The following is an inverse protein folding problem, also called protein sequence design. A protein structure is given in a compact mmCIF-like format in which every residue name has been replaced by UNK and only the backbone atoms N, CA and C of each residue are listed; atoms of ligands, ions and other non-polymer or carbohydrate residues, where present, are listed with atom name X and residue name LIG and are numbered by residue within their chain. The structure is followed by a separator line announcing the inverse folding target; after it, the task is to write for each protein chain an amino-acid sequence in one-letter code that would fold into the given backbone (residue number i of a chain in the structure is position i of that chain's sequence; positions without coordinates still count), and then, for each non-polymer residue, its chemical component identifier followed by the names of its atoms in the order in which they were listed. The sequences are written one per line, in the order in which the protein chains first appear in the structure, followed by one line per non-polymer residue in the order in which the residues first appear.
data_IF_826243703938
#
_entry.id   IF_826243703938
#
_cell.length_a   1.000
_cell.length_b   1.000
_cell.length_c   1.000
_cell.angle_alpha   90.00
_cell.angle_beta   90.00
_cell.angle_gamma   90.00
#
_symmetry.space_group_name_H-M   'P 1'
#
loop_
_entity.id
_entity.type
_entity.pdbx_description
1 polymer ?
#
# COMPACT_ATOMS: atom_id res chain seq x y z
N UNK A 1 -37.35 73.88 -45.59
CA UNK A 1 -36.67 74.35 -44.20
C UNK A 1 -35.22 73.66 -43.80
N UNK A 2 -34.29 73.50 -43.55
CA UNK A 2 -32.90 72.54 -43.45
C UNK A 2 -33.16 72.28 -41.57
N UNK A 3 -33.08 71.04 -42.30
CA UNK A 3 -32.98 70.46 -41.07
C UNK A 3 -31.83 69.60 -40.16
N UNK A 4 -31.46 69.88 -39.13
CA UNK A 4 -30.10 69.96 -39.08
C UNK A 4 -29.24 68.64 -38.97
N UNK A 5 -28.03 68.78 -39.73
CA UNK A 5 -26.90 67.29 -39.79
C UNK A 5 -26.67 67.39 -38.24
N UNK A 6 -27.14 67.84 -37.30
CA UNK A 6 -26.66 67.62 -35.48
C UNK A 6 -27.71 66.31 -35.43
N UNK A 7 -28.51 65.82 -36.28
CA UNK A 7 -29.54 64.48 -35.49
C UNK A 7 -28.56 63.52 -35.45
N UNK A 8 -27.87 63.30 -36.82
CA UNK A 8 -27.25 62.27 -37.15
C UNK A 8 -26.36 61.71 -36.65
N UNK A 9 -25.41 62.92 -36.37
CA UNK A 9 -24.26 63.05 -35.67
C UNK A 9 -24.90 62.35 -33.57
N UNK A 10 -25.88 63.11 -33.39
CA UNK A 10 -26.53 62.85 -32.16
C UNK A 10 -26.10 61.23 -32.18
N UNK A 11 -27.24 60.61 -33.40
CA UNK A 11 -27.36 58.95 -33.11
C UNK A 11 -26.43 58.21 -33.30
N UNK A 12 -25.24 58.49 -34.01
CA UNK A 12 -23.95 58.12 -34.30
C UNK A 12 -22.95 58.32 -33.13
N UNK A 13 -23.56 59.33 -32.07
CA UNK A 13 -22.16 59.27 -30.98
C UNK A 13 -22.98 58.24 -29.77
N UNK A 14 -24.27 58.10 -29.83
CA UNK A 14 -25.28 57.49 -28.90
C UNK A 14 -24.79 55.52 -29.28
N UNK A 15 -25.02 55.21 -30.54
CA UNK A 15 -24.94 54.19 -31.17
C UNK A 15 -23.39 53.67 -30.59
N UNK A 16 -22.22 54.60 -31.26
CA UNK A 16 -20.97 54.35 -30.86
C UNK A 16 -20.62 54.19 -29.03
N UNK A 17 -20.80 54.72 -28.60
CA UNK A 17 -20.86 55.31 -26.70
C UNK A 17 -21.53 53.65 -26.22
N UNK A 18 -22.97 53.47 -26.59
CA UNK A 18 -23.41 52.13 -25.82
C UNK A 18 -22.66 51.00 -26.08
N UNK A 19 -22.11 50.96 -27.72
CA UNK A 19 -20.91 49.57 -27.56
C UNK A 19 -20.14 49.43 -26.67
N UNK A 20 -19.39 50.91 -26.53
CA UNK A 20 -17.89 51.00 -25.79
C UNK A 20 -18.43 50.62 -24.09
N UNK A 21 -19.79 50.96 -23.89
CA UNK A 21 -19.88 50.99 -22.94
C UNK A 21 -20.23 49.28 -22.72
N UNK A 22 -20.76 48.72 -23.44
CA UNK A 22 -21.26 47.13 -23.47
C UNK A 22 -20.00 46.14 -23.11
N UNK A 23 -18.83 46.85 -24.28
CA UNK A 23 -17.85 45.96 -24.12
C UNK A 23 -16.78 46.09 -22.98
N UNK A 24 -16.90 47.76 -22.07
CA UNK A 24 -16.38 48.02 -20.92
C UNK A 24 -16.83 46.70 -19.11
N UNK A 25 -18.35 46.74 -19.63
CA UNK A 25 -19.47 46.04 -18.63
C UNK A 25 -18.79 44.66 -18.80
N UNK A 26 -18.40 43.82 -20.10
CA UNK A 26 -18.03 42.59 -20.14
C UNK A 26 -16.89 42.22 -19.87
N UNK A 27 -15.94 43.18 -20.35
CA UNK A 27 -14.58 42.76 -19.85
C UNK A 27 -13.90 43.00 -18.44
N UNK A 28 -14.75 44.00 -17.65
CA UNK A 28 -14.11 44.43 -16.46
C UNK A 28 -14.34 43.18 -15.45
N UNK A 29 -15.81 42.59 -15.97
CA UNK A 29 -16.36 41.35 -14.87
C UNK A 29 -16.64 41.87 -13.59
N UNK A 30 -16.32 43.09 -13.06
CA UNK A 30 -17.21 43.57 -11.87
C UNK A 30 -18.56 44.06 -11.62
N UNK A 31 -19.39 43.93 -13.12
CA UNK A 31 -21.10 44.48 -12.30
C UNK A 31 -21.53 43.15 -12.71
N UNK A 32 -22.75 42.48 -12.20
CA UNK A 32 -23.61 41.48 -12.49
C UNK A 32 -23.53 41.33 -14.27
N UNK A 33 -24.01 40.00 -14.30
CA UNK A 33 -24.17 39.91 -16.16
C UNK A 33 -25.69 40.52 -15.93
N UNK A 34 -26.80 40.43 -15.68
CA UNK A 34 -27.69 41.15 -15.76
C UNK A 34 -27.55 42.27 -16.31
N UNK A 35 -26.76 43.09 -15.91
CA UNK A 35 -26.44 44.65 -16.45
C UNK A 35 -26.48 44.82 -17.83
N UNK A 36 -25.33 43.60 -18.20
CA UNK A 36 -25.03 43.76 -19.83
C UNK A 36 -26.81 43.53 -20.53
N UNK A 37 -27.51 43.05 -19.81
CA UNK A 37 -28.77 42.87 -20.73
C UNK A 37 -29.32 43.78 -20.43
N UNK A 38 -29.52 44.67 -19.47
CA UNK A 38 -30.02 45.62 -19.45
C UNK A 38 -29.65 47.18 -20.42
N UNK A 39 -28.00 46.86 -20.40
CA UNK A 39 -27.58 48.06 -20.93
C UNK A 39 -27.68 47.58 -22.64
N UNK A 40 -27.64 46.86 -23.22
CA UNK A 40 -27.53 45.94 -24.74
C UNK A 40 -29.25 46.20 -25.11
N UNK A 41 -30.13 45.98 -24.33
CA UNK A 41 -31.44 46.07 -24.82
C UNK A 41 -31.92 47.66 -24.88
N UNK A 42 -31.61 48.55 -23.37
CA UNK A 42 -31.89 49.91 -23.23
C UNK A 42 -31.18 50.85 -24.39
N UNK A 43 -29.68 50.37 -24.66
CA UNK A 43 -29.45 51.15 -25.90
C UNK A 43 -30.03 51.18 -27.11
N UNK A 44 -30.42 49.47 -27.76
CA UNK A 44 -30.92 49.45 -28.63
C UNK A 44 -32.49 49.92 -28.51
N UNK A 45 -33.12 49.92 -27.71
CA UNK A 45 -34.37 50.52 -27.72
C UNK A 45 -34.26 52.13 -27.97
N UNK A 46 -33.60 52.70 -27.44
CA UNK A 46 -32.91 53.72 -27.44
C UNK A 46 -32.60 54.80 -28.97
N UNK A 47 -31.83 53.44 -29.58
CA UNK A 47 -31.54 53.77 -30.85
C UNK A 47 -32.47 53.61 -31.92
N UNK A 48 -33.69 52.61 -31.37
CA UNK A 48 -34.69 52.51 -32.59
C UNK A 48 -35.23 53.46 -32.14
N UNK A 49 -36.02 54.29 -30.75
CA UNK A 49 -37.10 55.05 -30.67
C UNK A 49 -36.16 56.74 -31.71
N UNK A 50 -34.90 56.80 -31.50
CA UNK A 50 -34.00 57.61 -31.53
C UNK A 50 -34.35 57.73 -33.25
N UNK A 51 -33.93 56.49 -33.72
CA UNK A 51 -33.78 56.07 -35.38
C UNK A 51 -35.35 56.24 -35.77
N UNK A 52 -36.32 55.42 -35.38
CA UNK A 52 -37.90 55.70 -36.07
C UNK A 52 -38.43 57.35 -36.08
N UNK A 53 -38.62 58.07 -34.55
CA UNK A 53 -39.04 59.18 -34.82
C UNK A 53 -38.32 60.70 -34.44
N UNK A 54 -36.69 60.34 -34.77
CA UNK A 54 -35.91 61.94 -34.59
C UNK A 54 -35.39 62.06 -36.08
N UNK A 55 -35.10 60.78 -36.77
CA UNK A 55 -34.53 61.10 -37.89
C UNK A 55 -35.10 61.06 -39.21
N UNK A 56 -34.99 62.20 -40.17
CA UNK A 56 -35.95 61.84 -41.81
C UNK A 56 -35.45 60.46 -42.41
N UNK A 57 -37.06 60.48 -43.42
CA UNK A 57 -36.84 59.85 -44.09
C UNK A 57 -35.86 58.95 -44.54
N UNK A 58 -34.88 60.46 -45.63
CA UNK A 58 -33.79 59.90 -45.85
C UNK A 58 -32.61 59.38 -45.24
N UNK A 59 -32.76 59.20 -44.15
CA UNK A 59 -31.25 58.61 -43.42
C UNK A 59 -31.80 57.66 -42.54
N UNK A 60 -33.24 56.95 -42.70
CA UNK A 60 -33.92 55.66 -42.55
C UNK A 60 -32.81 54.54 -42.19
N UNK A 61 -32.93 54.34 -43.49
CA UNK A 61 -32.05 53.19 -43.89
C UNK A 61 -30.65 53.08 -43.09
N UNK A 62 -29.96 54.23 -43.01
CA UNK A 62 -28.75 54.33 -42.36
C UNK A 62 -28.91 54.04 -41.19
N UNK A 63 -29.64 54.35 -40.27
CA UNK A 63 -30.08 54.17 -38.68
C UNK A 63 -30.72 53.12 -38.58
N UNK A 64 -31.38 52.08 -39.55
CA UNK A 64 -31.82 51.03 -39.45
C UNK A 64 -30.53 50.23 -39.50
N UNK A 65 -29.62 50.08 -40.32
CA UNK A 65 -28.47 49.40 -40.38
C UNK A 65 -27.40 49.25 -39.28
N UNK A 66 -27.47 50.59 -38.92
CA UNK A 66 -27.12 50.59 -37.58
C UNK A 66 -27.44 50.35 -36.43
N UNK A 67 -28.50 50.45 -36.30
CA UNK A 67 -28.79 49.06 -35.10
C UNK A 67 -29.17 47.91 -35.30
N UNK A 68 -29.20 47.27 -36.76
CA UNK A 68 -29.18 46.38 -36.87
C UNK A 68 -27.11 45.34 -36.99
N UNK A 69 -26.65 47.12 -37.20
CA UNK A 69 -25.18 46.23 -36.87
C UNK A 69 -24.73 46.43 -35.23
N UNK A 70 -25.40 47.44 -34.21
CA UNK A 70 -25.32 47.34 -32.85
C UNK A 70 -26.18 46.19 -31.91
N UNK A 71 -26.91 45.11 -32.71
CA UNK A 71 -27.68 44.39 -32.41
C UNK A 71 -26.86 42.92 -32.69
N UNK A 72 -26.04 42.58 -33.33
CA UNK A 72 -25.06 42.26 -33.52
C UNK A 72 -23.73 42.14 -32.93
N UNK A 73 -23.27 43.41 -32.35
CA UNK A 73 -21.91 43.53 -31.90
C UNK A 73 -22.30 43.65 -30.55
N UNK A 74 -23.68 43.78 -29.98
CA UNK A 74 -23.97 42.98 -28.68
C UNK A 74 -24.08 42.01 -28.31
N UNK A 75 -24.69 41.28 -29.19
CA UNK A 75 -24.31 39.68 -29.12
C UNK A 75 -22.94 39.41 -29.46
N UNK A 76 -22.36 39.67 -30.14
CA UNK A 76 -21.05 39.53 -29.98
C UNK A 76 -20.04 40.05 -28.49
N UNK A 77 -20.67 40.73 -28.06
CA UNK A 77 -20.33 41.09 -26.82
C UNK A 77 -20.73 40.07 -25.25
N UNK A 78 -21.86 39.90 -25.33
CA UNK A 78 -22.70 38.74 -24.82
C UNK A 78 -21.77 37.68 -25.09
N UNK A 79 -21.66 36.95 -26.35
CA UNK A 79 -21.25 35.72 -26.41
C UNK A 79 -19.50 35.79 -25.46
N UNK A 80 -19.02 36.69 -25.98
CA UNK A 80 -17.22 37.04 -25.79
C UNK A 80 -17.24 36.82 -24.09
N UNK A 81 -18.64 37.70 -23.48
CA UNK A 81 -18.42 37.49 -21.67
C UNK A 81 -18.63 36.33 -21.06
N UNK A 82 -20.01 35.65 -21.85
CA UNK A 82 -19.93 34.27 -21.63
C UNK A 82 -18.50 33.05 -21.54
N UNK A 83 -17.62 33.39 -22.67
CA UNK A 83 -16.47 32.45 -22.94
C UNK A 83 -16.07 32.18 -21.53
N UNK A 84 -15.15 34.09 -21.71
CA UNK A 84 -14.32 34.57 -20.47
C UNK A 84 -14.86 33.93 -19.30
N UNK A 85 -16.05 33.70 -18.83
CA UNK A 85 -17.14 33.04 -17.78
C UNK A 85 -16.78 31.53 -17.81
N UNK A 86 -17.11 31.33 -18.65
CA UNK A 86 -16.76 29.48 -19.02
C UNK A 86 -15.24 29.19 -18.74
N UNK A 87 -14.38 29.61 -19.13
CA UNK A 87 -12.98 29.76 -18.92
C UNK A 87 -12.19 30.19 -17.69
N UNK A 88 -12.91 30.54 -16.66
CA UNK A 88 -12.44 30.89 -15.11
C UNK A 88 -12.91 30.47 -14.08
N UNK A 89 -14.15 29.50 -14.52
CA UNK A 89 -15.43 29.03 -13.07
C UNK A 89 -14.87 27.60 -13.27
N UNK A 90 -14.01 26.58 -12.18
CA UNK A 90 -14.46 25.32 -11.88
C UNK A 90 -16.36 25.12 -11.69
N UNK A 91 -16.77 24.56 -13.00
CA UNK A 91 -18.38 24.12 -13.22
C UNK A 91 -18.91 24.18 -11.63
N UNK A 92 -19.65 24.74 -11.20
CA UNK A 92 -20.88 24.54 -10.14
C UNK A 92 -22.57 24.83 -10.98
N UNK A 93 -23.15 23.73 -10.11
CA UNK A 93 -25.17 24.25 -10.86
C UNK A 93 -25.65 25.43 -10.62
N UNK A 94 -24.96 26.25 -9.88
CA UNK A 94 -24.93 27.59 -9.43
C UNK A 94 -24.55 29.23 -10.25
N UNK A 95 -23.79 28.39 -11.22
CA UNK A 95 -22.67 29.28 -12.23
C UNK A 95 -23.55 29.28 -13.45
N UNK A 96 -24.33 28.33 -14.23
CA UNK A 96 -24.73 28.03 -15.11
C UNK A 96 -25.80 29.10 -15.73
N UNK A 97 -26.33 29.80 -14.80
CA UNK A 97 -27.04 31.01 -14.96
C UNK A 97 -26.44 32.13 -14.93
N UNK A 98 -24.66 32.38 -14.78
CA UNK A 98 -23.46 32.92 -14.78
C UNK A 98 -23.74 33.65 -16.29
N UNK A 99 -23.34 32.03 -16.80
CA UNK A 99 -23.31 31.83 -18.49
C UNK A 99 -24.32 31.64 -19.29
N UNK A 100 -25.65 31.72 -19.31
CA UNK A 100 -27.12 31.74 -19.75
C UNK A 100 -27.47 32.90 -19.79
N UNK A 101 -27.32 34.08 -18.75
CA UNK A 101 -27.36 35.36 -18.86
C UNK A 101 -26.51 36.43 -19.99
N UNK A 102 -25.93 35.90 -19.96
CA UNK A 102 -25.10 36.78 -21.35
C UNK A 102 -25.51 36.08 -22.57
N UNK A 103 -25.64 35.21 -22.55
CA UNK A 103 -25.87 33.77 -23.85
C UNK A 103 -27.45 34.43 -24.08
N UNK A 104 -28.18 34.29 -23.36
CA UNK A 104 -30.07 35.02 -23.39
C UNK A 104 -29.79 36.89 -23.68
N UNK A 105 -28.81 37.61 -23.23
CA UNK A 105 -28.43 38.72 -23.71
C UNK A 105 -28.46 38.90 -25.04
N UNK A 106 -26.95 38.56 -25.38
CA UNK A 106 -26.11 38.38 -27.14
C UNK A 106 -27.78 37.89 -27.81
N UNK A 107 -28.58 37.52 -27.73
CA UNK A 107 -29.91 36.38 -28.47
C UNK A 107 -30.88 37.91 -28.27
N UNK A 108 -31.48 37.76 -27.55
CA UNK A 108 -32.46 39.24 -27.20
C UNK A 108 -31.90 40.45 -28.14
N UNK A 109 -30.78 40.93 -27.76
CA UNK A 109 -30.12 42.50 -28.54
C UNK A 109 -30.09 41.92 -29.52
N UNK A 110 -29.79 40.41 -30.23
CA UNK A 110 -29.59 40.55 -31.92
C UNK A 110 -31.28 40.62 -32.57
N UNK A 111 -32.11 39.96 -31.62
CA UNK A 111 -33.48 40.33 -32.37
C UNK A 111 -34.09 41.33 -32.43
N UNK A 112 -33.68 42.61 -31.54
CA UNK A 112 -34.01 43.51 -31.33
C UNK A 112 -33.58 44.11 -32.27
N UNK A 113 -32.76 44.06 -32.52
CA UNK A 113 -31.38 44.95 -33.47
C UNK A 113 -31.79 44.40 -34.74
N UNK A 114 -31.88 43.01 -35.42
CA UNK A 114 -32.43 43.20 -36.20
C UNK A 114 -34.15 43.06 -36.83
N UNK A 115 -34.75 43.22 -35.85
CA UNK A 115 -35.78 43.49 -36.29
C UNK A 115 -36.34 45.06 -36.29
N UNK A 116 -35.91 45.30 -34.84
CA UNK A 116 -36.66 46.86 -35.19
C UNK A 116 -35.66 47.98 -36.36
N UNK A 117 -34.18 47.34 -36.29
CA UNK A 117 -33.36 47.68 -37.65
C UNK A 117 -33.45 47.64 -38.63
N UNK A 118 -33.92 46.57 -39.44
CA UNK A 118 -34.75 46.17 -40.54
C UNK A 118 -35.95 46.89 -40.75
N UNK A 119 -36.80 46.92 -40.11
CA UNK A 119 -37.94 47.71 -40.01
C UNK A 119 -38.02 49.31 -39.83
N UNK A 120 -36.43 50.11 -39.79
CA UNK A 120 -36.68 51.49 -39.48
C UNK A 120 -35.69 51.21 -41.25
N UNK A 121 -35.04 50.24 -41.29
CA UNK A 121 -34.03 50.61 -43.10
C UNK A 121 -34.98 50.81 -43.72
N UNK A 122 -36.20 49.65 -43.77
CA UNK A 122 -37.58 49.51 -45.30
C UNK A 122 -37.89 50.84 -45.38
N UNK A 123 -38.05 52.00 -43.75
CA UNK A 123 -39.12 52.92 -44.32
C UNK A 123 -38.06 54.22 -44.88
N UNK A 124 -36.75 53.80 -45.16
CA UNK A 124 -36.20 54.54 -46.19
C UNK A 124 -36.72 55.01 -47.71
N UNK A 125 -36.15 55.48 -48.38
CA UNK A 125 -36.26 56.00 -49.58
C UNK A 125 -36.55 54.94 -50.78
N UNK A 126 -35.77 53.47 -50.45
CA UNK A 126 -35.75 52.62 -51.56
C UNK A 126 -36.02 51.32 -51.28
N UNK A 127 -37.08 50.66 -50.52
CA UNK A 127 -37.35 49.54 -50.53
C UNK A 127 -38.75 48.78 -50.35
N UNK A 128 -38.85 47.91 -51.52
CA UNK A 128 -39.81 46.98 -52.00
C UNK A 128 -40.07 46.24 -51.06
N UNK A 129 -41.80 46.24 -50.60
CA UNK A 129 -42.48 45.99 -49.84
C UNK A 129 -42.53 44.69 -49.55
N UNK A 130 -41.67 43.68 -49.60
CA UNK A 130 -41.56 42.44 -49.06
C UNK A 130 -41.32 41.08 -48.86
N UNK A 131 -39.73 41.83 -47.93
CA UNK A 131 -38.59 41.44 -47.65
C UNK A 131 -38.29 41.07 -45.94
N UNK A 132 -39.09 41.96 -45.29
CA UNK A 132 -39.62 41.80 -43.62
C UNK A 132 -40.19 40.54 -43.06
N UNK A 133 -40.77 40.07 -44.01
CA UNK A 133 -41.66 38.62 -43.41
C UNK A 133 -40.71 37.84 -43.72
N UNK A 134 -40.37 37.59 -44.74
CA UNK A 134 -39.29 36.28 -45.17
C UNK A 134 -37.80 36.64 -44.19
N UNK A 135 -37.39 37.19 -43.96
CA UNK A 135 -36.11 37.41 -43.13
C UNK A 135 -36.60 37.30 -41.52
N UNK A 136 -37.94 37.89 -41.13
CA UNK A 136 -38.19 37.48 -39.91
C UNK A 136 -38.74 35.76 -39.73
N UNK A 137 -38.65 35.03 -40.78
CA UNK A 137 -39.05 33.65 -40.69
C UNK A 137 -37.73 33.11 -40.65
N UNK A 138 -36.81 33.49 -41.24
CA UNK A 138 -34.95 33.15 -41.48
C UNK A 138 -34.76 33.32 -39.48
N UNK A 139 -34.81 34.32 -39.39
CA UNK A 139 -34.81 34.54 -38.01
C UNK A 139 -35.29 33.88 -36.71
N UNK A 140 -36.42 33.29 -37.00
CA UNK A 140 -37.66 32.45 -36.11
C UNK A 140 -36.81 30.99 -36.48
N UNK A 141 -36.35 30.60 -37.52
CA UNK A 141 -36.00 29.29 -38.30
C UNK A 141 -34.54 29.60 -37.56
N UNK A 142 -33.43 29.78 -37.54
CA UNK A 142 -32.02 29.90 -36.48
C UNK A 142 -32.05 30.06 -35.30
N UNK A 143 -33.10 30.87 -34.63
CA UNK A 143 -33.20 30.81 -33.36
C UNK A 143 -33.64 29.33 -32.54
N UNK A 144 -34.45 28.63 -34.11
CA UNK A 144 -35.34 27.38 -33.36
C UNK A 144 -33.91 26.50 -33.38
N UNK A 145 -33.15 26.86 -34.45
CA UNK A 145 -31.73 25.40 -34.77
C UNK A 145 -30.97 25.95 -33.27
N UNK A 146 -30.53 26.78 -33.26
CA UNK A 146 -29.89 27.20 -31.93
C UNK A 146 -30.40 26.65 -30.11
N UNK A 147 -31.75 26.92 -30.28
CA UNK A 147 -32.46 26.66 -28.92
C UNK A 147 -32.56 25.09 -29.10
N UNK A 148 -32.88 24.26 -30.20
CA UNK A 148 -32.38 23.06 -30.50
C UNK A 148 -30.85 22.65 -30.11
N UNK A 149 -29.98 23.20 -30.51
CA UNK A 149 -28.69 22.50 -30.35
C UNK A 149 -28.39 23.14 -28.85
N UNK A 150 -28.60 24.23 -28.23
CA UNK A 150 -28.52 23.87 -26.84
C UNK A 150 -29.27 22.94 -26.02
N UNK A 151 -30.62 22.65 -26.14
CA UNK A 151 -31.36 21.63 -25.73
C UNK A 151 -30.63 20.23 -25.77
N UNK A 152 -29.92 20.22 -27.21
CA UNK A 152 -29.11 18.52 -27.54
C UNK A 152 -27.69 18.67 -26.50
N UNK A 153 -27.06 19.45 -26.44
CA UNK A 153 -25.84 19.47 -25.70
C UNK A 153 -26.04 19.57 -24.00
N UNK A 154 -27.31 20.29 -23.63
CA UNK A 154 -27.97 20.36 -22.36
C UNK A 154 -28.14 19.32 -22.05
N UNK A 155 -28.93 18.46 -22.91
CA UNK A 155 -29.27 16.93 -22.57
C UNK A 155 -28.60 15.70 -22.68
N UNK A 156 -26.99 16.26 -23.26
CA UNK A 156 -25.83 15.13 -23.38
C UNK A 156 -24.81 15.41 -22.23
N UNK A 157 -24.93 16.97 -21.80
CA UNK A 157 -24.71 17.01 -20.57
C UNK A 157 -24.67 16.40 -19.29
N UNK A 158 -26.29 16.71 -19.22
CA UNK A 158 -27.21 15.88 -17.63
C UNK A 158 -26.36 14.57 -18.03
N UNK A 159 -26.63 13.42 -19.24
CA UNK A 159 -26.41 12.22 -19.67
C UNK A 159 -24.93 11.70 -19.32
N UNK A 160 -24.07 12.68 -19.61
CA UNK A 160 -22.84 12.48 -19.05
C UNK A 160 -22.64 12.72 -17.89
N UNK A 161 -22.81 13.83 -16.83
CA UNK A 161 -22.80 13.55 -15.21
C UNK A 161 -23.62 12.44 -14.72
N UNK A 162 -24.70 12.25 -15.25
CA UNK A 162 -25.62 10.96 -14.34
C UNK A 162 -24.59 9.98 -14.75
N UNK A 163 -23.69 9.53 -15.47
CA UNK A 163 -22.92 8.49 -16.05
C UNK A 163 -21.85 8.81 -15.03
N UNK A 164 -20.81 10.22 -15.15
CA UNK A 164 -20.03 9.71 -14.26
C UNK A 164 -20.55 9.53 -12.93
N UNK A 165 -21.50 10.03 -12.52
CA UNK A 165 -22.60 10.38 -10.85
C UNK A 165 -22.04 8.71 -10.67
N UNK A 166 -22.40 7.92 -11.33
CA UNK A 166 -23.04 6.40 -11.07
C UNK A 166 -21.51 5.57 -11.28
N UNK A 167 -20.40 5.64 -11.97
CA UNK A 167 -19.04 5.62 -12.06
C UNK A 167 -18.04 6.13 -10.72
N UNK A 168 -18.71 7.24 -10.20
CA UNK A 168 -18.13 7.70 -8.90
C UNK A 168 -18.86 6.93 -7.51
N UNK A 169 -20.04 6.49 -7.81
CA UNK A 169 -21.02 5.44 -6.61
C UNK A 169 -20.02 4.48 -6.95
N UNK A 170 -20.18 3.71 -7.93
CA UNK A 170 -19.52 2.54 -7.75
C UNK A 170 -18.03 1.91 -7.28
N UNK A 171 -17.21 3.07 -8.08
CA UNK A 171 -15.83 3.52 -7.50
C UNK A 171 -15.91 3.22 -6.08
N UNK A 172 -16.73 4.40 -5.55
CA UNK A 172 -17.08 4.39 -3.67
C UNK A 172 -17.16 2.87 -2.98
N UNK A 173 -18.13 2.17 -3.46
CA UNK A 173 -18.52 1.00 -3.23
C UNK A 173 -17.16 0.25 -3.66
N UNK A 174 -16.74 0.35 -4.30
CA UNK A 174 -15.59 -0.82 -4.41
C UNK A 174 -14.66 -0.48 -3.15
N UNK A 175 -14.73 0.99 -2.84
CA UNK A 175 -12.91 1.18 -2.37
C UNK A 175 -13.45 0.66 -0.21
N UNK A 176 -14.75 1.15 -0.15
CA UNK A 176 -15.82 0.15 0.65
C UNK A 176 -15.13 -1.15 1.10
N UNK A 177 -15.61 -1.79 -0.04
CA UNK A 177 -15.41 -2.75 -0.19
C UNK A 177 -14.07 -3.68 0.15
N UNK A 178 -13.29 -2.56 -0.37
CA UNK A 178 -11.97 -3.35 -0.37
C UNK A 178 -11.38 -3.06 1.04
N UNK A 179 -11.48 -1.67 1.83
CA UNK A 179 -11.30 -1.52 2.70
C UNK A 179 -11.54 -3.19 4.34
N UNK A 180 -12.79 -3.20 3.73
CA UNK A 180 -13.36 -4.29 4.81
C UNK A 180 -12.68 -5.75 4.42
N UNK A 181 -12.27 -5.91 3.09
CA UNK A 181 -11.29 -7.18 2.93
C UNK A 181 -9.78 -7.25 3.63
N UNK A 182 -9.30 -5.29 3.44
CA UNK A 182 -8.12 -5.42 3.97
C UNK A 182 -8.63 -5.34 5.80
N UNK A 183 -9.17 -5.04 6.61
CA UNK A 183 -9.86 -4.81 7.64
C UNK A 183 -9.88 -6.80 8.25
N UNK A 184 -10.51 -7.50 7.40
CA UNK A 184 -10.54 -8.99 7.33
C UNK A 184 -9.27 -9.48 7.19
N UNK A 185 -8.62 -9.12 6.36
CA UNK A 185 -7.64 -9.98 5.96
C UNK A 185 -6.10 -9.38 7.35
N UNK A 186 -6.29 -8.15 7.80
CA UNK A 186 -5.47 -7.56 8.93
C UNK A 186 -5.75 -8.48 10.47
N UNK A 187 -7.02 -8.41 10.60
CA UNK A 187 -7.41 -9.48 11.67
C UNK A 187 -7.08 -10.58 11.87
N UNK A 188 -7.35 -11.76 10.41
CA UNK A 188 -6.74 -12.92 10.22
C UNK A 188 -5.52 -12.83 10.38
N UNK A 189 -4.37 -12.05 10.12
CA UNK A 189 -3.19 -12.61 10.30
C UNK A 189 -2.87 -11.98 11.50
N UNK A 190 -3.46 -11.15 11.92
CA UNK A 190 -3.38 -10.79 13.95
C UNK A 190 -3.52 -12.09 14.53
N UNK A 191 -4.88 -12.65 14.35
CA UNK A 191 -4.93 -13.86 14.84
C UNK A 191 -4.27 -15.17 14.41
N UNK A 192 -3.70 -14.76 13.55
CA UNK A 192 -2.69 -16.04 13.16
C UNK A 192 -1.40 -16.02 13.42
N UNK A 193 -0.86 -14.66 13.59
CA UNK A 193 0.36 -14.54 14.24
C UNK A 193 0.41 -14.66 15.63
N UNK A 194 -0.69 -14.33 16.34
CA UNK A 194 -0.87 -14.83 17.78
C UNK A 194 -0.86 -16.09 18.12
N UNK A 195 -1.68 -17.30 17.56
CA UNK A 195 -1.57 -17.98 17.87
C UNK A 195 -0.14 -19.15 17.62
N UNK A 196 0.59 -18.46 16.52
CA UNK A 196 2.13 -18.87 16.19
C UNK A 196 2.37 -18.96 17.42
N UNK A 197 2.61 -17.36 18.05
CA UNK A 197 3.29 -16.76 18.86
C UNK A 197 3.41 -17.48 20.11
N UNK A 198 2.45 -17.88 20.59
CA UNK A 198 1.38 -18.60 21.82
C UNK A 198 1.93 -20.00 21.59
N UNK A 199 1.99 -20.88 20.50
CA UNK A 199 2.30 -22.17 20.12
C UNK A 199 4.08 -22.05 19.99
N UNK A 200 4.52 -20.98 19.97
CA UNK A 200 6.22 -21.82 20.02
C UNK A 200 6.46 -20.79 21.20
N UNK A 201 6.01 -20.32 21.79
CA UNK A 201 6.25 -20.26 23.38
C UNK A 201 5.85 -21.56 24.03
N UNK A 202 4.95 -22.01 23.87
CA UNK A 202 4.39 -23.05 25.02
C UNK A 202 5.86 -24.60 24.78
N UNK A 203 6.04 -24.70 23.33
CA UNK A 203 6.66 -25.65 22.70
C UNK A 203 8.00 -25.46 23.22
N UNK A 204 8.19 -23.99 23.00
CA UNK A 204 10.05 -23.50 23.85
C UNK A 204 9.95 -24.05 25.52
N UNK A 205 8.89 -23.46 25.97
CA UNK A 205 8.68 -23.69 27.59
C UNK A 205 8.90 -24.86 27.79
N UNK A 206 7.97 -25.82 27.22
CA UNK A 206 8.07 -27.28 27.52
C UNK A 206 9.32 -27.84 26.99
N UNK A 207 10.09 -27.99 25.96
CA UNK A 207 11.37 -28.47 25.50
C UNK A 207 12.50 -27.86 26.71
N UNK A 208 12.38 -26.39 27.22
CA UNK A 208 13.05 -26.19 27.98
C UNK A 208 12.67 -27.13 29.33
N UNK A 209 11.72 -27.07 30.02
CA UNK A 209 11.07 -27.73 30.77
C UNK A 209 12.19 -29.34 30.94
N UNK A 210 11.90 -30.27 29.69
CA UNK A 210 12.13 -31.18 29.39
C UNK A 210 13.55 -31.78 29.58
N UNK A 211 14.74 -30.73 28.76
CA UNK A 211 15.48 -30.47 28.79
C UNK A 211 16.54 -30.42 30.37
N UNK A 212 15.82 -29.51 31.49
CA UNK A 212 16.45 -29.18 32.61
C UNK A 212 16.24 -30.60 33.37
N UNK A 213 14.74 -31.19 33.16
CA UNK A 213 14.96 -32.50 33.50
C UNK A 213 15.47 -33.52 33.26
N UNK A 214 16.11 -33.43 32.57
CA UNK A 214 17.14 -34.46 31.44
C UNK A 214 18.27 -34.10 32.17
N UNK A 215 18.71 -32.60 32.10
CA UNK A 215 20.32 -32.33 33.14
C UNK A 215 20.27 -32.77 34.35
N UNK A 216 18.77 -32.71 35.17
CA UNK A 216 19.09 -33.09 36.63
C UNK A 216 19.08 -34.73 36.60
N UNK A 217 18.32 -35.33 35.75
CA UNK A 217 18.85 -37.07 35.90
C UNK A 217 19.93 -37.40 35.47
N UNK A 218 21.07 -36.69 34.65
CA UNK A 218 22.34 -37.04 34.47
C UNK A 218 23.08 -36.46 35.44
N UNK A 219 22.83 -35.50 36.31
CA UNK A 219 23.92 -34.81 37.21
C UNK A 219 23.49 -35.62 38.40
N UNK A 220 22.21 -36.16 38.49
CA UNK A 220 21.67 -37.78 39.61
C UNK A 220 22.16 -38.85 39.42
N UNK A 221 22.68 -39.28 38.11
CA UNK A 221 23.07 -40.27 37.32
C UNK A 221 24.88 -40.25 37.68
N UNK A 222 25.63 -38.67 37.01
CA UNK A 222 26.77 -39.09 37.43
C UNK A 222 27.27 -38.77 38.96
N UNK A 223 26.77 -38.28 39.86
CA UNK A 223 26.79 -38.52 41.31
C UNK A 223 26.61 -39.73 41.83
N UNK A 224 25.64 -40.40 41.54
CA UNK A 224 25.61 -42.25 41.80
C UNK A 224 26.86 -43.08 40.91
N UNK A 225 27.60 -42.30 40.08
CA UNK A 225 28.60 -42.86 39.49
C UNK A 225 29.56 -42.90 40.55
N UNK A 226 29.64 -41.53 40.77
CA UNK A 226 31.01 -40.86 41.64
C UNK A 226 30.99 -41.46 42.98
N UNK A 227 30.10 -41.92 43.53
CA UNK A 227 29.68 -42.52 44.66
C UNK A 227 30.10 -44.80 44.83
N UNK A 228 29.62 -44.49 42.92
CA UNK A 228 30.24 -46.03 43.21
C UNK A 228 31.46 -46.46 42.91
N UNK A 229 32.10 -45.61 42.20
CA UNK A 229 33.39 -45.41 41.83
C UNK A 229 34.70 -45.21 43.36
N UNK A 230 34.28 -44.55 43.70
CA UNK A 230 34.03 -43.85 45.56
C UNK A 230 34.47 -45.09 46.24
N UNK A 231 33.24 -46.12 45.91
CA UNK A 231 33.03 -47.34 46.94
C UNK A 231 33.55 -48.66 46.50
N UNK A 232 34.15 -48.78 45.09
CA UNK A 232 34.90 -49.91 44.23
C UNK A 232 36.25 -49.41 44.53
N UNK A 233 36.54 -48.59 44.57
CA UNK A 233 38.14 -47.85 45.07
C UNK A 233 38.61 -48.55 46.70
N UNK A 234 37.15 -48.49 47.22
CA UNK A 234 37.57 -48.76 48.49
C UNK A 234 37.51 -50.06 48.77
N UNK A 235 36.62 -50.59 47.87
CA UNK A 235 36.63 -51.91 48.36
C UNK A 235 37.64 -52.67 47.93
N UNK A 236 38.44 -52.07 46.84
CA UNK A 236 39.85 -52.81 46.24
C UNK A 236 41.16 -52.23 47.53
N UNK A 237 41.03 -51.33 48.06
CA UNK A 237 41.92 -51.04 48.95
C UNK A 237 42.00 -52.65 50.20
N UNK A 238 40.54 -53.10 49.96
CA UNK A 238 40.75 -54.42 50.93
C UNK A 238 40.79 -55.60 50.66
N UNK A 239 41.48 -55.39 48.69
CA UNK A 239 42.52 -56.63 48.36
C UNK A 239 43.81 -56.27 48.78
N UNK A 240 44.54 -55.31 49.39
CA UNK A 240 45.98 -55.39 49.48
C UNK A 240 46.02 -56.17 51.05
N UNK A 241 45.86 -56.06 51.53
CA UNK A 241 45.95 -57.26 52.29
C UNK A 241 45.87 -59.03 52.08
N UNK A 242 44.97 -58.88 50.93
CA UNK A 242 44.81 -60.18 50.84
C UNK A 242 46.12 -60.84 49.57
N UNK A 243 46.81 -59.21 49.12
CA UNK A 243 47.64 -59.62 48.03
C UNK A 243 49.22 -59.57 48.86
N UNK A 244 49.29 -58.96 50.04
CA UNK A 244 50.07 -59.15 51.43
C UNK A 244 50.38 -60.73 51.70
N UNK A 245 49.14 -61.34 51.81
CA UNK A 245 48.97 -62.49 52.45
C UNK A 245 49.49 -64.08 51.11
N UNK A 246 48.96 -63.73 49.75
CA UNK A 246 49.67 -64.11 49.03
C UNK A 246 50.72 -64.38 48.46
N UNK A 247 51.74 -63.05 49.00
CA UNK A 247 53.29 -62.96 49.46
C UNK A 247 53.60 -63.64 49.99
N UNK A 248 53.13 -64.06 51.14
CA UNK A 248 53.59 -64.27 52.56
C UNK A 248 53.15 -65.85 52.13
N UNK A 249 52.40 -66.20 51.77
CA UNK A 249 52.20 -67.92 51.70
C UNK A 249 52.86 -68.29 50.34
N UNK A 250 53.28 -67.51 49.29
CA UNK A 250 54.71 -67.63 48.32
C UNK A 250 55.56 -67.36 48.93
N UNK A 251 56.25 -66.90 49.71
CA UNK A 251 57.52 -66.96 50.69
C UNK A 251 57.55 -68.38 51.57
N UNK A 252 56.65 -68.51 52.51
CA UNK A 252 56.46 -69.78 53.32
C UNK A 252 56.38 -71.21 52.43
N UNK A 253 55.93 -70.48 51.16
CA UNK A 253 56.28 -72.03 50.21
C UNK A 253 57.27 -72.24 49.70
N UNK A 254 57.93 -70.97 49.40
CA UNK A 254 59.54 -71.27 49.04
C UNK A 254 60.16 -71.70 50.19
N UNK A 255 60.10 -71.54 51.13
CA UNK A 255 60.56 -72.26 52.76
C UNK A 255 61.00 -73.11 52.57
N UNK A 256 59.10 -73.98 52.48
CA UNK A 256 59.15 -75.20 52.26
C UNK A 256 59.52 -75.95 51.45
N UNK A 257 59.52 -75.48 50.52
CA UNK A 257 60.77 -76.46 49.33
C UNK A 257 62.11 -76.77 49.73
N UNK A 258 62.55 -75.02 50.22
CA UNK A 258 63.88 -75.45 50.35
C UNK A 258 64.18 -76.02 51.63
N UNK A 259 63.55 -76.45 52.83
CA UNK A 259 63.39 -77.36 53.66
C UNK A 259 63.62 -78.89 53.86
N UNK A 260 62.44 -78.76 52.52
CA UNK A 260 62.00 -80.45 51.79
C UNK A 260 63.09 -80.86 50.78
N UNK A 261 63.95 -79.78 49.99
CA UNK A 261 65.31 -80.17 49.45
C UNK A 261 66.02 -80.54 50.63
N UNK A 262 66.35 -79.86 51.86
CA UNK A 262 67.74 -80.30 52.57
C UNK A 262 67.14 -81.66 53.68
N UNK A 263 66.05 -81.95 53.82
CA UNK A 263 65.64 -83.06 54.54
C UNK A 263 65.80 -84.21 53.53
N UNK A 264 65.98 -84.30 51.72
CA UNK A 264 65.97 -85.08 51.51
C UNK A 264 67.44 -84.63 51.31
N UNK A 265 67.91 -84.38 51.45
CA UNK A 265 69.45 -84.48 51.03
C UNK A 265 70.13 -85.10 52.03
N UNK A 266 69.27 -85.03 53.97
CA UNK A 266 69.53 -85.58 54.87
C UNK A 266 69.74 -86.92 54.76
N UNK A 267 68.70 -87.55 54.32
CA UNK A 267 67.76 -88.66 54.06
C UNK A 267 68.49 -89.20 53.14
N UNK A 268 68.96 -88.40 51.80
CA UNK A 268 70.26 -89.54 51.65
C UNK A 268 71.90 -89.85 52.24
N UNK A 269 71.88 -89.13 53.24
CA UNK A 269 73.28 -89.12 54.06
C UNK A 269 73.30 -89.99 54.98
N UNK A 270 71.70 -89.86 55.27
CA UNK A 270 71.36 -91.06 56.27
C UNK A 270 71.41 -92.80 55.62
N UNK A 271 70.87 -92.78 54.55
CA UNK A 271 70.62 -93.39 53.47
C UNK A 271 72.24 -94.54 53.62
N UNK A 272 73.19 -93.39 53.06
CA UNK A 272 74.52 -93.57 52.42
C UNK A 272 75.35 -94.45 54.27
N UNK A 273 75.21 -93.40 55.53
CA UNK A 273 75.47 -94.20 56.47
C UNK A 273 75.07 -95.44 56.65
N UNK A 274 73.77 -95.65 56.59
CA UNK A 274 73.08 -97.27 56.87
C UNK A 274 73.50 -97.98 55.71
N UNK A 275 74.15 -97.80 54.57
CA UNK A 275 74.36 -98.60 53.65
C UNK A 275 76.07 -99.15 54.12
N UNK A 276 76.79 -98.00 54.84
CA UNK A 276 78.30 -97.91 55.02
C UNK A 276 78.24 -98.98 56.12
N UNK A 277 77.32 -99.10 57.54
CA UNK A 277 76.72 -99.36 58.54
C UNK A 277 76.51 -100.90 57.83
N UNK A 278 75.85 -101.26 57.50
CA UNK A 278 76.08 -102.43 56.99
C UNK A 278 76.75 -103.13 56.43
N UNK A 279 77.46 -102.24 55.50
CA UNK A 279 79.06 -103.37 55.02
C UNK A 279 79.42 -103.67 56.34
N UNK A 280 79.84 -102.31 57.14
CA UNK A 280 80.56 -102.94 58.07
C UNK A 280 80.24 -103.87 58.95
N UNK A 281 78.99 -103.72 59.45
CA UNK A 281 78.33 -104.99 59.87
C UNK A 281 78.61 -106.58 59.19
N UNK A 282 78.49 -106.52 57.89
CA UNK A 282 79.00 -107.71 57.18
C UNK A 282 80.22 -107.93 57.38
N UNK A 283 81.51 -107.08 57.28
CA UNK A 283 82.98 -107.22 57.60
C UNK A 283 83.02 -107.64 59.13
N UNK A 284 82.33 -107.21 59.88
CA UNK A 284 82.39 -107.77 61.31
C UNK A 284 81.68 -108.88 61.76
N UNK A 285 80.59 -109.43 60.92
CA UNK A 285 80.67 -110.86 60.74
C UNK A 285 81.39 -112.09 60.24
N UNK A 286 81.79 -111.24 59.14
CA UNK A 286 83.27 -112.06 58.78
C UNK A 286 84.42 -111.98 58.98
N UNK A 287 84.81 -111.15 60.26
CA UNK A 287 85.58 -111.38 61.14
C UNK A 287 85.50 -111.98 62.14
N UNK A 288 84.38 -112.40 62.85
CA UNK A 288 83.58 -112.80 63.48
C UNK A 288 83.53 -114.31 63.44
N UNK A 289 83.31 -114.71 62.03
CA UNK A 289 83.54 -115.91 61.61
C UNK A 289 84.85 -116.25 61.57
N UNK A 290 85.85 -115.31 61.00
CA UNK A 290 87.47 -115.69 61.01
C UNK A 290 87.70 -115.84 62.02
N UNK A 291 87.56 -115.52 63.04
CA UNK A 291 87.82 -115.45 64.51
C UNK A 291 87.15 -117.02 65.09
N UNK A 292 86.13 -117.21 64.72
CA UNK A 292 85.39 -118.85 65.38
C UNK A 292 86.02 -119.54 64.44
N UNK A 293 86.84 -119.79 63.21
CA UNK A 293 87.16 -120.89 62.74
C UNK A 293 88.46 -120.76 62.84
N UNK A 294 88.92 -119.45 63.39
CA UNK A 294 90.74 -119.98 63.74
C UNK A 294 90.54 -120.48 65.52
N UNK A 295 89.87 -120.08 66.28
CA UNK A 295 89.67 -120.46 67.74
C UNK A 295 88.94 -122.23 68.05
N UNK A 296 88.84 -122.33 66.97
CA UNK A 296 88.67 -123.94 66.50
C UNK A 296 89.78 -124.97 65.89
N UNK A 297 90.99 -124.14 65.54
CA UNK A 297 91.76 -125.10 64.31
C UNK A 297 92.84 -124.95 66.00
#
# INVERSE_FOLDING_TARGET
MQYPQSSLAGFTFIYVLGILLGMVIAISQVFSTEILLIEGLSHLFILVIWGFFFLPQSQKEEAGNRIQTAGYLHTLIGFASALILLGSSAFNQGELNAILYPLGSALSTSIVGWLLGGEISSLGENYEKKRVKSEFQQLIDEIQEFTGAIQEVHSTYLSTMTQVYRSYRQLQEEQENLLRQHQDLQSRIMEETQNFHYNLFTTNTEATQELNQLFTQSSERLQELETLVARTTEEMKHLDPLLDSFSQLKNNSDLATNNLAEVAQASRRTAQYLNESQALMRELEKLLDYITTVKTS
#
